data_IF_888811440465
#
_entry.id   IF_888811440465
#
_cell.length_a   1.000
_cell.length_b   1.000
_cell.length_c   1.000
_cell.angle_alpha   90.00
_cell.angle_beta   90.00
_cell.angle_gamma   90.00
#
_symmetry.space_group_name_H-M   'P 1'
#
loop_
_entity.id
_entity.type
_entity.pdbx_description
1 polymer ?
#
# COMPACT_ATOMS: atom_id res chain seq x y z
N UNK A 1 -0.74 19.26 -21.95
CA UNK A 1 -0.59 21.00 -22.05
C UNK A 1 -0.26 21.58 -20.78
N UNK A 2 1.20 22.09 -20.99
CA UNK A 2 1.77 22.73 -20.18
C UNK A 2 0.92 24.36 -19.82
N UNK A 3 0.42 24.42 -18.83
CA UNK A 3 -0.20 26.18 -18.45
C UNK A 3 0.56 26.59 -19.61
N UNK A 4 0.23 27.68 -20.16
CA UNK A 4 0.76 28.72 -21.17
C UNK A 4 2.17 29.46 -20.45
N UNK A 5 2.41 29.23 -19.00
CA UNK A 5 3.88 30.14 -18.08
C UNK A 5 4.65 28.86 -17.88
N UNK A 6 4.49 27.36 -18.13
CA UNK A 6 5.37 26.41 -17.74
C UNK A 6 6.23 26.20 -16.57
N UNK A 7 5.76 27.10 -15.26
CA UNK A 7 5.97 27.22 -14.27
C UNK A 7 5.51 26.46 -13.28
N UNK A 8 4.04 25.63 -13.44
CA UNK A 8 3.28 24.93 -12.31
C UNK A 8 2.35 25.84 -11.36
N UNK A 9 2.58 27.26 -11.13
CA UNK A 9 1.94 28.30 -10.56
C UNK A 9 0.63 28.32 -10.10
N UNK A 10 -0.16 28.61 -11.48
CA UNK A 10 -1.68 28.77 -11.25
C UNK A 10 -2.32 27.99 -11.11
N UNK A 11 -3.21 28.62 -10.93
CA UNK A 11 -4.39 27.19 -10.48
C UNK A 11 -5.11 26.03 -11.19
N UNK A 12 -4.77 24.79 -10.88
CA UNK A 12 -4.90 23.47 -11.47
C UNK A 12 -4.17 23.52 -12.98
N UNK A 13 -2.92 24.34 -13.17
CA UNK A 13 -1.75 24.22 -14.30
C UNK A 13 -0.89 23.29 -13.62
N UNK A 14 -0.58 22.03 -14.68
CA UNK A 14 -0.14 20.90 -14.21
C UNK A 14 -0.53 20.11 -12.72
N UNK A 15 -1.85 20.25 -12.43
CA UNK A 15 -2.49 19.57 -10.76
C UNK A 15 -3.32 18.19 -11.74
N UNK A 16 -3.27 17.46 -11.06
CA UNK A 16 -4.33 16.48 -10.91
C UNK A 16 -5.09 16.08 -9.53
N UNK A 17 -6.70 16.44 -9.94
CA UNK A 17 -7.41 16.70 -8.99
C UNK A 17 -8.74 15.40 -9.36
N UNK A 18 -8.70 14.87 -7.94
CA UNK A 18 -10.03 14.29 -7.83
C UNK A 18 -11.48 15.28 -7.06
N UNK A 19 -12.37 15.07 -7.61
CA UNK A 19 -13.89 15.91 -7.55
C UNK A 19 -14.55 14.71 -6.70
N UNK A 20 -15.22 14.91 -5.63
CA UNK A 20 -16.68 14.52 -5.07
C UNK A 20 -17.30 15.31 -5.48
N UNK A 21 -18.61 14.90 -6.46
CA UNK A 21 -19.69 15.75 -6.61
C UNK A 21 -20.90 15.35 -6.04
N UNK A 22 -20.70 15.14 -4.71
CA UNK A 22 -21.96 15.22 -4.17
C UNK A 22 -22.88 16.48 -3.92
N UNK A 23 -24.48 16.45 -4.54
CA UNK A 23 -25.23 17.52 -4.33
C UNK A 23 -25.05 18.28 -3.12
N UNK A 24 -24.40 17.76 -2.22
CA UNK A 24 -24.44 19.11 -0.83
C UNK A 24 -23.25 18.72 -0.43
N UNK A 25 -22.02 18.02 -0.91
CA UNK A 25 -20.99 17.57 -0.28
C UNK A 25 -19.67 17.84 -1.39
N UNK A 26 -19.47 18.36 -2.33
CA UNK A 26 -18.68 19.02 -3.17
C UNK A 26 -17.12 18.72 -1.87
N UNK A 27 -16.19 17.85 -2.73
CA UNK A 27 -15.40 18.24 -2.61
C UNK A 27 -13.92 18.29 -3.60
N UNK A 28 -13.19 18.76 -3.35
CA UNK A 28 -11.76 18.96 -4.84
C UNK A 28 -10.42 18.31 -3.92
N UNK A 29 -10.07 17.70 -4.34
CA UNK A 29 -8.49 16.87 -3.48
C UNK A 29 -7.52 17.45 -4.94
N UNK A 30 -6.43 18.06 -4.52
CA UNK A 30 -5.22 18.18 -4.83
C UNK A 30 -4.17 16.38 -4.81
N UNK A 31 -4.12 16.19 -6.12
CA UNK A 31 -3.79 14.49 -5.66
C UNK A 31 -2.14 14.29 -6.00
N UNK A 32 -2.01 15.19 -7.20
CA UNK A 32 -0.52 15.13 -7.92
C UNK A 32 -0.07 16.54 -8.76
N UNK A 33 1.10 16.65 -9.11
CA UNK A 33 1.61 17.56 -10.16
C UNK A 33 1.80 16.27 -11.07
N UNK A 34 1.68 16.46 -12.26
CA UNK A 34 1.92 15.84 -13.24
C UNK A 34 3.03 17.14 -14.26
N UNK A 35 4.39 16.78 -14.72
CA UNK A 35 4.75 18.12 -15.58
C UNK A 35 5.17 17.54 -16.77
N UNK A 36 3.83 17.82 -18.00
CA UNK A 36 3.86 17.22 -19.03
C UNK A 36 4.00 18.52 -20.29
N UNK A 37 5.06 18.16 -21.22
CA UNK A 37 4.95 19.02 -22.17
C UNK A 37 4.51 18.85 -23.75
N UNK A 38 3.95 19.35 -24.44
CA UNK A 38 3.06 18.96 -25.54
C UNK A 38 4.24 19.44 -27.00
N UNK A 39 5.44 19.94 -26.29
CA UNK A 39 6.94 20.44 -27.47
C UNK A 39 7.27 19.11 -28.01
N UNK A 40 7.81 17.98 -27.24
CA UNK A 40 8.02 16.68 -27.32
C UNK A 40 7.38 15.51 -27.88
N UNK A 41 6.40 15.02 -27.14
CA UNK A 41 5.20 14.41 -27.08
C UNK A 41 3.96 14.38 -27.75
N UNK A 42 3.40 15.54 -27.31
CA UNK A 42 2.44 15.78 -27.94
C UNK A 42 1.32 15.43 -27.23
N UNK A 43 -0.17 15.04 -27.63
CA UNK A 43 -0.58 14.09 -27.58
C UNK A 43 0.02 12.86 -26.32
N UNK A 44 1.10 12.15 -27.08
CA UNK A 44 1.64 11.04 -26.14
C UNK A 44 2.11 11.59 -24.67
N UNK A 45 2.37 13.02 -24.59
CA UNK A 45 2.84 13.31 -23.15
C UNK A 45 1.83 13.52 -22.15
N UNK A 46 1.03 13.71 -22.51
CA UNK A 46 -0.77 14.25 -21.54
C UNK A 46 -0.96 13.23 -20.31
N UNK A 47 -1.15 13.46 -19.51
CA UNK A 47 -0.81 13.00 -18.30
C UNK A 47 -1.92 11.72 -18.19
N UNK A 48 -3.41 11.65 -19.13
CA UNK A 48 -3.66 10.42 -19.06
C UNK A 48 -4.27 9.85 -18.08
N UNK A 49 -4.97 10.53 -16.98
CA UNK A 49 -4.83 10.36 -15.67
C UNK A 49 -6.26 9.12 -15.81
N UNK A 50 -6.11 7.92 -15.03
CA UNK A 50 -6.60 6.86 -15.04
C UNK A 50 -6.92 6.35 -13.22
N UNK A 51 -8.39 6.19 -12.96
CA UNK A 51 -8.85 6.00 -11.67
C UNK A 51 -9.52 4.46 -11.56
N UNK A 52 -8.35 4.32 -10.62
CA UNK A 52 -9.21 2.48 -10.16
C UNK A 52 -10.57 2.32 -9.74
N UNK A 53 -11.20 1.09 -10.14
CA UNK A 53 -12.90 1.16 -9.48
C UNK A 53 -12.72 1.56 -8.44
N UNK A 54 -12.00 0.92 -7.11
CA UNK A 54 -12.13 1.58 -5.61
C UNK A 54 -12.24 2.58 -5.26
N UNK A 55 -11.52 3.89 -6.55
CA UNK A 55 -11.54 4.91 -6.25
C UNK A 55 -9.58 5.23 -5.31
N UNK A 56 -9.58 4.42 -5.19
CA UNK A 56 -7.94 4.29 -4.06
C UNK A 56 -6.74 4.53 -4.59
N UNK A 57 -7.21 4.10 -6.15
CA UNK A 57 -5.29 4.67 -6.84
C UNK A 57 -5.40 5.47 -8.07
N UNK A 58 -4.81 6.09 -8.65
CA UNK A 58 -4.80 6.92 -10.01
C UNK A 58 -3.38 6.69 -11.04
N UNK A 59 -3.40 5.92 -11.77
CA UNK A 59 -2.08 5.73 -12.65
C UNK A 59 -2.37 6.90 -13.70
N UNK A 60 -1.28 7.57 -13.97
CA UNK A 60 -0.74 8.90 -14.70
C UNK A 60 0.23 8.69 -15.32
N UNK A 61 0.61 9.82 -16.74
CA UNK A 61 2.17 9.52 -17.41
C UNK A 61 2.43 11.27 -16.94
N UNK A 62 3.32 10.99 -16.74
CA UNK A 62 4.30 12.86 -16.79
C UNK A 62 5.69 12.26 -17.03
N UNK A 63 5.91 13.77 -18.33
CA UNK A 63 7.58 13.36 -18.64
C UNK A 63 8.27 14.38 -17.80
N UNK A 64 8.15 15.07 -16.40
CA UNK A 64 8.74 15.68 -15.94
C UNK A 64 9.41 16.58 -16.52
N UNK A 65 8.87 17.26 -17.63
CA UNK A 65 9.45 18.42 -18.34
C UNK A 65 10.80 17.77 -18.72
N UNK A 66 11.46 16.75 -19.14
CA UNK A 66 12.23 16.07 -19.93
C UNK A 66 13.68 16.29 -19.19
N UNK A 67 13.84 17.13 -18.12
CA UNK A 67 15.35 17.32 -17.52
C UNK A 67 15.93 17.79 -18.80
N UNK A 68 15.96 18.49 -19.87
CA UNK A 68 16.60 19.24 -20.67
C UNK A 68 17.24 18.04 -21.81
N UNK A 69 17.05 16.40 -21.59
CA UNK A 69 18.29 16.01 -22.91
C UNK A 69 18.03 14.48 -22.45
N UNK A 70 16.63 13.81 -22.14
CA UNK A 70 16.67 12.24 -21.48
C UNK A 70 15.08 11.94 -21.47
N UNK A 71 14.45 11.55 -23.46
CA UNK A 71 13.06 11.25 -23.35
C UNK A 71 12.85 10.04 -22.52
N UNK A 72 11.55 10.36 -21.57
CA UNK A 72 10.85 8.96 -21.19
C UNK A 72 9.59 9.78 -20.85
N UNK A 73 8.42 9.23 -21.30
CA UNK A 73 7.02 9.46 -20.83
C UNK A 73 6.90 8.53 -19.52
N UNK A 74 7.07 8.88 -18.36
CA UNK A 74 7.03 7.76 -16.92
C UNK A 74 5.34 7.54 -16.70
N UNK A 75 5.18 6.54 -16.18
CA UNK A 75 3.97 5.91 -15.69
C UNK A 75 3.92 6.53 -13.96
N UNK A 76 3.62 6.88 -13.64
CA UNK A 76 3.06 6.96 -12.21
C UNK A 76 1.90 7.06 -11.25
N UNK A 77 1.74 6.45 -10.19
CA UNK A 77 0.54 6.01 -9.06
C UNK A 77 0.13 7.17 -8.07
N UNK A 78 -0.47 7.76 -7.65
CA UNK A 78 -0.69 8.01 -7.04
C UNK A 78 -1.83 7.18 -5.79
N UNK A 79 -1.21 6.75 -4.61
CA UNK A 79 -2.67 6.07 -3.79
C UNK A 79 -3.14 6.84 -3.10
N UNK A 80 -4.73 6.79 -2.75
CA UNK A 80 -4.99 8.10 -1.51
C UNK A 80 -5.02 7.04 -0.46
N UNK A 81 -5.47 8.35 0.70
CA UNK A 81 -5.85 8.27 2.00
C UNK A 81 -6.54 6.56 2.18
N UNK A 82 -7.85 6.93 1.38
CA UNK A 82 -8.49 5.19 2.11
C UNK A 82 -7.88 4.17 1.41
N UNK A 83 -6.73 3.68 0.29
CA UNK A 83 -6.09 2.40 -0.03
C UNK A 83 -4.73 2.19 1.35
N UNK A 84 -4.79 3.44 2.72
CA UNK A 84 -3.81 2.95 3.60
C UNK A 84 -5.23 2.93 4.97
N UNK A 85 -6.28 3.31 4.43
CA UNK A 85 -7.64 3.08 5.32
C UNK A 85 -8.36 2.16 5.64
N UNK A 86 -7.75 0.88 5.74
CA UNK A 86 -8.53 -0.02 6.51
C UNK A 86 -8.52 0.51 7.85
N UNK A 87 -9.89 0.69 8.20
CA UNK A 87 -10.70 0.69 9.28
C UNK A 87 -10.51 2.22 10.14
N UNK A 88 -11.58 2.68 10.39
CA UNK A 88 -12.20 3.94 11.44
C UNK A 88 -10.99 4.35 12.47
N UNK A 89 -11.18 5.10 12.26
CA UNK A 89 -9.67 6.12 13.40
C UNK A 89 -11.08 6.28 14.77
N UNK A 90 -10.89 5.36 15.79
CA UNK A 90 -10.72 5.93 17.24
C UNK A 90 -8.89 6.04 17.21
N UNK A 91 -8.56 7.02 17.79
CA UNK A 91 -6.50 6.98 18.05
C UNK A 91 -6.49 5.98 18.85
N UNK A 92 -6.46 4.52 18.48
CA UNK A 92 -5.40 3.75 18.89
C UNK A 92 -3.62 4.12 18.33
N UNK A 93 -3.37 4.29 19.13
CA UNK A 93 -1.50 4.35 18.84
C UNK A 93 -1.37 2.51 18.36
N UNK A 94 -0.93 2.74 16.92
CA UNK A 94 -0.90 1.72 15.81
C UNK A 94 0.22 0.98 16.18
N UNK A 95 0.74 1.02 17.56
CA UNK A 95 2.14 -0.02 17.92
C UNK A 95 0.99 -1.49 17.33
N UNK A 96 2.11 -1.85 16.37
CA UNK A 96 2.28 -3.20 15.87
C UNK A 96 2.21 -4.30 17.43
N UNK A 97 1.36 -4.94 17.66
CA UNK A 97 1.07 -5.44 18.73
C UNK A 97 2.24 -6.89 19.21
N UNK A 98 2.93 -6.99 17.77
CA UNK A 98 3.99 -7.80 17.89
C UNK A 98 5.02 -7.20 16.97
N UNK A 99 6.06 -8.44 17.34
CA UNK A 99 7.42 -8.29 16.60
C UNK A 99 7.99 -9.36 16.02
N UNK A 100 8.26 -9.19 14.69
CA UNK A 100 8.95 -10.29 13.74
C UNK A 100 9.95 -9.86 13.11
N UNK A 101 10.93 -11.16 13.96
CA UNK A 101 12.94 -10.58 14.08
C UNK A 101 13.30 -12.06 13.74
N UNK A 102 14.66 -12.26 12.96
CA UNK A 102 14.88 -11.38 11.77
C UNK A 102 13.64 -10.97 10.72
N UNK A 103 13.84 -9.77 10.38
CA UNK A 103 12.76 -9.12 9.41
C UNK A 103 13.71 -8.29 8.34
N UNK A 104 14.11 -8.86 6.85
CA UNK A 104 13.47 -9.86 6.04
C UNK A 104 13.94 -11.76 6.95
N UNK A 105 12.56 -12.99 6.58
CA UNK A 105 13.28 -14.27 6.85
C UNK A 105 14.04 -14.50 5.74
N UNK A 106 15.30 -15.17 5.83
CA UNK A 106 16.15 -15.80 5.05
C UNK A 106 16.13 -17.14 5.87
N UNK A 107 16.08 -17.80 7.31
CA UNK A 107 15.88 -18.76 7.59
C UNK A 107 14.62 -19.25 8.13
N UNK A 108 14.61 -18.52 9.50
CA UNK A 108 13.56 -18.12 10.07
C UNK A 108 13.27 -16.71 11.08
N UNK A 109 11.66 -16.64 11.46
CA UNK A 109 11.57 -15.50 11.95
C UNK A 109 10.67 -15.91 12.92
N UNK A 110 11.24 -15.09 13.72
CA UNK A 110 10.35 -15.21 15.58
C UNK A 110 9.40 -13.87 15.27
N UNK A 111 7.72 -14.94 15.58
CA UNK A 111 6.79 -13.48 15.44
C UNK A 111 6.36 -13.65 16.97
N UNK A 112 6.63 -12.58 17.49
CA UNK A 112 6.45 -12.03 19.65
C UNK A 112 5.10 -11.31 19.52
N UNK A 113 4.08 -11.79 20.56
CA UNK A 113 3.23 -10.83 20.74
C UNK A 113 2.64 -10.66 21.47
N UNK A 114 1.87 -10.18 22.39
CA UNK A 114 1.35 -10.33 23.85
C UNK A 114 0.03 -11.72 23.87
N UNK A 115 0.26 -12.33 24.87
CA UNK A 115 -0.75 -13.39 25.32
C UNK A 115 -0.81 -13.38 26.83
N UNK A 116 -0.76 -12.68 27.45
CA UNK A 116 -0.30 -12.93 29.10
C UNK A 116 -1.59 -13.83 29.59
N UNK A 117 -2.70 -13.98 28.78
CA UNK A 117 -4.24 -15.06 29.19
C UNK A 117 -3.70 -16.41 28.28
N UNK A 118 -2.81 -16.11 28.08
CA UNK A 118 -2.60 -17.62 27.39
C UNK A 118 -3.97 -18.77 26.50
N UNK A 119 -4.07 -17.39 26.10
CA UNK A 119 -5.59 -17.50 25.04
C UNK A 119 -4.99 -18.36 23.82
N UNK A 120 -5.95 -19.62 23.13
CA UNK A 120 -5.80 -20.58 22.08
C UNK A 120 -5.84 -19.34 20.55
N UNK A 121 -4.83 -19.42 19.84
CA UNK A 121 -4.40 -18.58 18.40
C UNK A 121 -4.39 -19.74 17.58
N UNK A 122 -5.38 -19.41 16.59
CA UNK A 122 -4.44 -19.71 15.35
C UNK A 122 -3.60 -18.81 14.23
N UNK A 123 -2.58 -19.42 13.57
CA UNK A 123 -1.85 -18.74 13.15
C UNK A 123 -2.47 -18.87 11.59
N UNK A 124 -1.84 -18.46 10.47
CA UNK A 124 -2.24 -18.12 8.85
C UNK A 124 -1.39 -17.64 8.13
N UNK A 125 -0.92 -18.21 7.26
CA UNK A 125 0.07 -17.61 6.85
C UNK A 125 -0.52 -18.18 5.00
N UNK A 126 -0.45 -16.82 4.51
CA UNK A 126 -1.03 -16.56 2.55
C UNK A 126 0.01 -16.33 2.01
N UNK A 127 -0.31 -16.50 0.56
CA UNK A 127 0.68 -15.88 -0.38
C UNK A 127 0.00 -14.21 -0.65
N UNK A 128 1.18 -13.65 -1.83
CA UNK A 128 -0.06 -13.10 -2.44
C UNK A 128 -1.16 -12.42 -3.47
N UNK A 129 -1.68 -13.79 -3.68
CA UNK A 129 -3.12 -14.23 -4.61
C UNK A 129 -3.63 -14.93 -3.30
N UNK A 130 -3.64 -14.00 -1.96
CA UNK A 130 -4.69 -14.63 -0.95
C UNK A 130 -5.02 -16.40 -0.65
N UNK A 131 -4.01 -17.13 -1.00
CA UNK A 131 -4.06 -18.20 -1.22
C UNK A 131 -3.45 -18.60 0.41
N UNK A 132 -4.29 -19.49 1.34
CA UNK A 132 -3.91 -19.87 2.62
C UNK A 132 -2.51 -21.25 2.30
N UNK A 133 -1.63 -20.97 2.89
CA UNK A 133 -0.43 -22.03 2.55
C UNK A 133 0.82 -22.30 3.83
N UNK A 134 0.16 -22.01 4.69
CA UNK A 134 0.36 -22.44 6.23
C UNK A 134 -0.40 -22.05 7.03
N UNK A 135 -0.93 -22.94 8.02
CA UNK A 135 -1.95 -23.00 9.58
C UNK A 135 -1.18 -23.38 10.81
N UNK A 136 -1.13 -22.72 11.73
CA UNK A 136 -0.91 -23.45 13.03
C UNK A 136 -1.97 -23.52 14.19
N UNK A 137 -2.32 -24.06 14.63
CA UNK A 137 -3.75 -24.07 15.43
C UNK A 137 -3.19 -24.25 16.83
N UNK A 138 -4.20 -23.85 18.05
CA UNK A 138 -3.67 -24.01 19.57
C UNK A 138 -2.55 -23.75 19.98
N UNK A 139 -2.55 -22.18 19.57
CA UNK A 139 -1.20 -21.82 20.24
C UNK A 139 -0.99 -20.75 21.18
N UNK A 140 -0.98 -21.21 22.28
CA UNK A 140 -0.72 -20.85 23.81
C UNK A 140 -0.07 -20.15 24.19
N UNK A 141 1.37 -20.40 23.41
CA UNK A 141 2.33 -19.45 23.80
C UNK A 141 2.40 -17.60 23.71
N UNK A 142 2.95 -16.67 23.69
CA UNK A 142 3.29 -15.20 23.42
C UNK A 142 4.22 -15.13 21.54
N UNK A 143 4.99 -16.32 21.34
CA UNK A 143 5.40 -16.02 20.04
C UNK A 143 4.90 -17.88 19.49
N UNK A 144 5.95 -17.49 18.13
CA UNK A 144 5.75 -18.35 16.80
C UNK A 144 6.92 -18.42 15.95
N UNK A 145 7.38 -19.41 15.80
CA UNK A 145 8.82 -19.28 14.59
C UNK A 145 8.35 -20.13 13.34
N UNK A 146 8.45 -18.92 12.46
CA UNK A 146 7.87 -19.07 10.85
C UNK A 146 9.61 -19.34 10.02
N UNK A 147 9.79 -20.58 9.97
CA UNK A 147 10.38 -21.20 9.14
C UNK A 147 10.26 -20.45 7.81
N UNK A 148 11.42 -20.55 7.02
CA UNK A 148 11.51 -20.24 5.46
C UNK A 148 10.85 -21.55 4.78
N UNK A 149 11.09 -22.96 4.93
CA UNK A 149 11.19 -24.36 4.37
C UNK A 149 11.19 -24.00 2.88
N UNK A 150 9.88 -24.51 2.21
CA UNK A 150 10.02 -23.98 0.69
C UNK A 150 9.26 -22.98 0.43
N UNK A 151 9.33 -21.88 1.19
CA UNK A 151 8.54 -20.68 0.44
C UNK A 151 9.85 -19.69 -0.23
N UNK A 152 9.39 -19.66 -1.53
CA UNK A 152 10.21 -19.20 -2.56
C UNK A 152 10.29 -17.62 -1.82
N UNK A 153 11.42 -16.66 -2.24
CA UNK A 153 11.07 -15.44 -2.41
C UNK A 153 9.87 -14.26 -2.59
N UNK A 154 9.91 -13.60 -1.59
CA UNK A 154 8.65 -12.51 -1.78
C UNK A 154 7.86 -12.33 -0.81
N UNK A 155 6.58 -11.55 -1.06
CA UNK A 155 5.97 -11.39 0.50
C UNK A 155 4.65 -12.09 0.95
N UNK A 156 4.90 -12.05 1.57
CA UNK A 156 3.27 -12.83 2.52
C UNK A 156 2.79 -12.13 3.60
N UNK A 157 1.66 -12.70 3.61
CA UNK A 157 0.40 -11.90 4.54
C UNK A 157 0.44 -12.74 5.70
N UNK A 158 0.38 -12.54 7.16
CA UNK A 158 -0.32 -13.42 8.24
C UNK A 158 -1.27 -13.06 9.15
N UNK A 159 -1.76 -13.86 9.23
CA UNK A 159 -2.99 -13.64 10.47
C UNK A 159 -3.06 -14.42 11.52
N UNK A 160 -2.96 -13.48 12.89
CA UNK A 160 -3.01 -14.63 14.36
C UNK A 160 -4.48 -14.05 14.39
N UNK A 161 -5.25 -15.14 15.20
CA UNK A 161 -6.77 -15.10 15.18
C UNK A 161 -6.78 -15.60 16.40
N UNK A 162 -7.71 -14.82 17.59
CA UNK A 162 -8.52 -15.72 19.06
C UNK A 162 -9.37 -17.07 18.88
N UNK A 163 -9.24 -17.64 19.05
CA UNK A 163 -10.82 -19.10 19.01
C UNK A 163 -11.87 -18.16 19.16
N UNK A 164 -11.94 -16.95 20.16
CA UNK A 164 -13.23 -16.62 20.15
C UNK A 164 -13.32 -15.31 19.17
N UNK A 165 -11.92 -15.04 19.07
CA UNK A 165 -12.31 -14.26 17.52
C UNK A 165 -12.30 -12.13 18.06
N UNK A 166 -11.97 -12.71 19.61
CA UNK A 166 -12.04 -11.15 20.06
C UNK A 166 -10.88 -10.98 19.72
N UNK A 167 -9.55 -11.11 19.48
CA UNK A 167 -7.92 -10.38 19.15
C UNK A 167 -7.80 -11.37 17.57
N UNK A 168 -7.63 -10.04 16.69
CA UNK A 168 -6.70 -10.30 15.55
C UNK A 168 -5.69 -9.85 14.90
N UNK A 169 -4.51 -10.09 15.34
CA UNK A 169 -2.89 -9.77 14.66
C UNK A 169 -3.17 -9.97 13.20
N UNK A 170 -2.58 -8.93 12.07
CA UNK A 170 -2.28 -8.98 10.99
C UNK A 170 -1.03 -8.61 10.52
N UNK A 171 0.00 -8.87 9.78
CA UNK A 171 0.92 -8.53 9.53
C UNK A 171 1.74 -9.19 8.09
N UNK A 172 2.59 -8.62 7.83
CA UNK A 172 3.66 -9.20 6.36
C UNK A 172 4.80 -9.73 7.03
N UNK A 173 5.31 -10.79 6.49
CA UNK A 173 6.19 -11.59 6.05
C UNK A 173 7.77 -11.00 4.89
N UNK A 174 8.29 -10.58 4.65
CA UNK A 174 9.39 -10.79 3.37
C UNK A 174 10.46 -12.06 3.74
N UNK A 175 10.62 -12.67 2.40
CA UNK A 175 11.06 -13.64 2.76
C UNK A 175 12.28 -13.43 1.01
N UNK A 176 13.70 -13.90 1.58
CA UNK A 176 14.89 -13.36 0.67
C UNK A 176 15.48 -14.63 0.82
N UNK A 177 16.02 -14.69 -0.55
CA UNK A 177 16.78 -16.04 -0.69
C UNK A 177 18.08 -16.17 0.22
#
# INVERSE_FOLDING_TARGET
>A
MVGFDQDGQSILDQEIVVIKADQDNIKVCRIAHHRSDGDEFDYYGEPHASISPSGTRVLFASDWSGIEDGQSVDCYVVELPVFYQTSNIVEENHYQNYKLYPHPLTDQSKLVFDNHARSSFTFSLYNIRGQQIRTIKNITTDNIVINKDNLSSGIYLFQLKSNDASEVIKGKVVVVK
#
